data_IF_679354226054
#
_entry.id   IF_679354226054
#
_cell.length_a   1.000
_cell.length_b   1.000
_cell.length_c   1.000
_cell.angle_alpha   90.00
_cell.angle_beta   90.00
_cell.angle_gamma   90.00
#
_symmetry.space_group_name_H-M   'P 1'
#
loop_
_entity.id
_entity.type
_entity.pdbx_description
1 polymer ?
#
# COMPACT_ATOMS: atom_id res chain seq x y z
N UNK A 1 -1.56 -14.30 23.83
CA UNK A 1 -0.40 -15.03 22.90
C UNK A 1 -0.85 -15.18 21.20
N UNK A 2 -1.73 -15.59 21.76
CA UNK A 2 -1.99 -16.14 19.94
C UNK A 2 -2.90 -14.96 18.83
N UNK A 3 -3.29 -14.13 19.46
CA UNK A 3 -3.76 -13.02 18.33
C UNK A 3 -2.30 -12.14 18.18
N UNK A 4 -1.58 -11.89 18.48
CA UNK A 4 0.15 -11.26 18.20
C UNK A 4 0.29 -12.30 17.16
N UNK A 5 0.73 -13.68 17.21
CA UNK A 5 1.45 -14.77 16.18
C UNK A 5 0.92 -14.33 14.88
N UNK A 6 -0.64 -14.66 15.76
CA UNK A 6 -1.18 -15.17 13.84
C UNK A 6 -1.43 -13.61 12.80
N UNK A 7 -1.73 -12.16 13.34
CA UNK A 7 -1.72 -10.48 13.00
C UNK A 7 -0.22 -10.86 12.52
N UNK A 8 1.09 -11.05 13.38
CA UNK A 8 2.27 -10.40 12.77
C UNK A 8 3.16 -11.43 12.17
N UNK A 9 2.99 -12.84 12.45
CA UNK A 9 3.56 -13.72 11.90
C UNK A 9 2.74 -14.51 10.70
N UNK A 10 1.87 -15.21 11.26
CA UNK A 10 1.12 -16.13 10.70
C UNK A 10 0.43 -15.93 9.35
N UNK A 11 -0.50 -14.53 9.41
CA UNK A 11 -0.87 -13.85 8.32
C UNK A 11 0.04 -12.94 7.65
N UNK A 12 0.84 -12.59 7.85
CA UNK A 12 2.52 -12.19 6.80
C UNK A 12 2.66 -13.09 6.28
N UNK A 13 3.23 -14.17 6.75
CA UNK A 13 3.84 -15.24 5.96
C UNK A 13 2.39 -15.81 4.85
N UNK A 14 1.01 -16.30 5.62
CA UNK A 14 -0.20 -16.07 4.56
C UNK A 14 0.25 -15.03 3.24
N UNK A 15 0.09 -13.83 3.53
CA UNK A 15 0.12 -12.80 2.09
C UNK A 15 1.06 -12.93 1.57
N UNK A 16 2.54 -12.97 1.85
CA UNK A 16 3.78 -13.44 1.02
C UNK A 16 3.40 -14.92 0.65
N UNK A 17 2.90 -16.02 0.60
CA UNK A 17 2.73 -17.18 0.13
C UNK A 17 1.27 -16.96 -1.17
N UNK A 18 0.47 -16.24 -0.72
CA UNK A 18 -0.61 -16.25 -1.62
C UNK A 18 -0.89 -14.50 -2.20
N UNK A 19 0.08 -13.94 -2.51
CA UNK A 19 0.57 -12.64 -2.78
C UNK A 19 0.08 -12.49 -4.53
N UNK A 20 -0.06 -13.89 -5.07
CA UNK A 20 0.00 -14.08 -6.44
C UNK A 20 -1.28 -14.33 -7.29
N UNK A 21 -2.09 -14.56 -5.90
CA UNK A 21 -3.90 -14.87 -6.08
C UNK A 21 -4.31 -13.42 -5.66
N UNK A 22 -3.67 -12.76 -5.70
CA UNK A 22 -4.22 -10.88 -5.67
C UNK A 22 -4.81 -10.09 -6.75
N UNK A 23 -5.80 -10.35 -7.62
CA UNK A 23 -5.72 -9.88 -9.28
C UNK A 23 -7.00 -8.69 -9.09
N UNK A 24 -7.47 -8.07 -7.92
CA UNK A 24 -8.28 -7.19 -7.73
C UNK A 24 -8.09 -5.63 -7.78
N UNK A 25 -7.82 -4.65 -8.42
CA UNK A 25 -7.47 -3.15 -8.56
C UNK A 25 -7.24 -3.16 -7.68
N UNK A 26 -5.73 -2.17 -7.59
CA UNK A 26 -5.54 -1.17 -6.15
C UNK A 26 -4.72 -0.30 -6.23
N UNK A 27 -4.59 0.39 -5.43
CA UNK A 27 -3.67 2.11 -5.41
C UNK A 27 -3.19 1.52 -4.22
N UNK A 28 -1.70 1.77 -4.38
CA UNK A 28 -0.98 1.69 -3.44
C UNK A 28 -0.27 2.67 -3.37
N UNK A 29 -0.06 3.56 -2.14
CA UNK A 29 0.46 4.87 -1.27
C UNK A 29 1.62 4.71 -0.54
N UNK A 30 2.76 5.40 -0.91
CA UNK A 30 3.65 5.34 -0.25
C UNK A 30 4.29 6.77 0.36
N UNK A 31 4.66 6.85 1.38
CA UNK A 31 5.53 8.20 1.67
C UNK A 31 7.02 7.67 1.46
N UNK A 32 7.66 8.34 0.95
CA UNK A 32 8.59 7.84 0.76
C UNK A 32 10.00 8.17 2.12
N UNK A 33 9.85 9.18 2.55
CA UNK A 33 10.34 9.39 4.31
C UNK A 33 9.86 8.51 5.15
N UNK A 34 8.98 7.35 4.85
CA UNK A 34 8.46 6.75 5.75
C UNK A 34 9.75 5.87 6.83
N UNK A 35 9.37 6.14 8.04
CA UNK A 35 10.62 5.55 9.14
C UNK A 35 9.96 4.27 9.68
N UNK A 36 8.51 3.83 9.25
CA UNK A 36 8.31 2.46 10.20
C UNK A 36 8.22 1.67 9.35
N UNK A 37 7.84 2.13 7.73
CA UNK A 37 7.50 0.86 7.03
C UNK A 37 8.86 1.26 5.74
N UNK A 38 9.87 0.43 5.20
CA UNK A 38 10.55 0.72 4.34
C UNK A 38 9.86 0.71 2.67
N UNK A 39 10.04 1.59 2.13
CA UNK A 39 9.06 1.37 0.86
C UNK A 39 9.54 0.10 -0.01
N UNK A 40 10.70 -0.60 -0.18
CA UNK A 40 10.88 -1.48 -0.61
C UNK A 40 9.58 -2.82 -0.50
N UNK A 41 9.20 -2.86 0.68
CA UNK A 41 7.72 -2.90 0.89
C UNK A 41 6.47 -3.45 -0.31
N UNK A 42 6.18 -2.29 -0.23
CA UNK A 42 5.63 -1.63 -1.09
C UNK A 42 5.51 -1.73 -2.89
N UNK A 43 7.06 -1.46 -3.09
CA UNK A 43 7.73 -1.94 -4.12
C UNK A 43 7.37 -3.55 -4.59
N UNK A 44 8.03 -4.42 -4.01
CA UNK A 44 7.99 -5.33 -3.70
C UNK A 44 6.09 -5.86 -4.28
N UNK A 45 5.86 -5.62 -2.91
CA UNK A 45 3.65 -5.71 -3.03
C UNK A 45 3.00 -5.49 -4.91
N UNK A 46 3.47 -3.97 -5.13
CA UNK A 46 3.22 -3.91 -6.29
C UNK A 46 3.87 -5.13 -7.30
N UNK A 47 5.27 -5.40 -7.56
CA UNK A 47 5.74 -5.83 -8.28
C UNK A 47 5.27 -7.66 -8.22
N UNK A 48 4.51 -7.95 -7.40
CA UNK A 48 4.70 -9.21 -7.21
C UNK A 48 2.71 -9.94 -7.26
N UNK A 49 2.36 -8.64 -7.24
CA UNK A 49 0.85 -8.84 -7.52
C UNK A 49 -0.06 -9.29 -8.57
N UNK A 50 -0.88 -10.01 -8.82
CA UNK A 50 -1.56 -10.40 -10.25
C UNK A 50 -2.82 -8.54 -10.73
N UNK A 51 -2.53 -8.47 -10.17
CA UNK A 51 -3.51 -7.59 -10.27
C UNK A 51 -2.63 -6.48 -11.89
N UNK A 52 -4.36 -6.24 -12.71
CA UNK A 52 -3.84 -6.08 -14.43
C UNK A 52 -3.91 -4.15 -13.74
N UNK A 53 -4.64 -3.90 -13.13
CA UNK A 53 -4.82 -2.72 -12.57
C UNK A 53 -4.34 -2.00 -11.57
N UNK A 54 -3.16 -1.82 -11.55
CA UNK A 54 -2.77 -1.47 -10.02
C UNK A 54 -1.45 -0.33 -10.26
N UNK A 55 -1.56 0.84 -9.21
CA UNK A 55 -1.04 1.91 -9.70
C UNK A 55 -0.11 1.97 -7.97
N UNK A 56 1.23 2.48 -8.38
CA UNK A 56 1.86 2.58 -7.19
C UNK A 56 2.97 4.46 -6.66
N UNK A 57 2.37 4.68 -6.27
CA UNK A 57 2.38 6.67 -6.21
C UNK A 57 3.09 6.80 -4.91
N UNK A 58 4.24 7.07 -4.84
CA UNK A 58 5.58 7.33 -3.70
C UNK A 58 5.40 8.92 -3.56
N UNK A 59 5.02 9.33 -2.27
CA UNK A 59 5.06 10.86 -2.26
C UNK A 59 6.28 11.66 -1.40
N UNK A 60 6.83 12.37 -1.94
CA UNK A 60 8.21 12.99 -1.51
C UNK A 60 8.21 13.82 -0.12
N UNK A 61 8.90 13.72 0.50
CA UNK A 61 8.93 14.59 1.75
C UNK A 61 8.03 14.72 2.62
N UNK A 62 7.21 13.37 2.53
CA UNK A 62 5.65 12.59 3.64
C UNK A 62 6.41 11.14 4.37
N UNK A 63 6.07 11.52 5.37
CA UNK A 63 5.99 10.61 6.84
C UNK A 63 4.90 9.47 6.45
N UNK A 64 4.70 8.54 7.25
CA UNK A 64 4.27 7.22 7.34
C UNK A 64 2.66 7.31 7.18
N UNK A 65 2.11 8.73 8.08
CA UNK A 65 0.39 8.52 7.61
C UNK A 65 0.37 9.79 6.63
N UNK A 66 0.62 9.36 5.37
CA UNK A 66 0.41 10.46 4.60
C UNK A 66 -1.46 11.20 4.07
N UNK A 67 -2.32 10.85 5.36
CA UNK A 67 -3.49 10.77 5.08
C UNK A 67 -3.52 11.87 6.37
N UNK A 68 -2.70 12.03 7.27
CA UNK A 68 -2.34 13.34 8.73
C UNK A 68 -1.26 13.90 8.02
N UNK A 69 -0.51 14.47 7.56
CA UNK A 69 0.19 15.55 6.90
C UNK A 69 -0.24 16.22 6.84
N UNK A 70 0.10 17.64 6.01
CA UNK A 70 -0.45 18.70 6.03
C UNK A 70 -0.88 18.55 4.22
N UNK A 71 0.05 17.77 3.61
CA UNK A 71 -0.24 17.61 2.01
C UNK A 71 -1.26 16.88 2.15
N UNK A 72 -2.67 16.61 2.94
CA UNK A 72 -3.43 15.10 2.66
C UNK A 72 -4.57 15.72 1.70
N UNK A 73 -4.48 16.81 1.47
CA UNK A 73 -5.67 17.28 0.86
C UNK A 73 -5.64 16.95 -0.73
N UNK A 74 -3.83 16.49 -1.33
CA UNK A 74 -3.59 16.44 -2.40
C UNK A 74 -3.51 14.60 -2.79
N UNK A 75 -3.54 14.11 -1.63
CA UNK A 75 -3.79 12.60 -1.20
C UNK A 75 -4.78 11.87 -1.29
N UNK A 76 -5.49 12.72 -0.90
CA UNK A 76 -6.82 12.34 -1.00
C UNK A 76 -7.77 12.77 -2.34
N UNK A 77 -7.28 14.11 -2.85
CA UNK A 77 -7.52 14.56 -4.25
C UNK A 77 -7.52 13.23 -5.44
N UNK A 78 -5.88 13.09 -5.48
CA UNK A 78 -5.29 12.00 -5.88
C UNK A 78 -6.04 9.93 -5.51
N UNK A 79 -6.43 9.96 -4.24
CA UNK A 79 -7.50 8.50 -4.17
C UNK A 79 -8.58 8.76 -5.08
N UNK A 80 -9.55 9.98 -4.63
CA UNK A 80 -10.63 10.30 -5.42
C UNK A 80 -10.72 10.51 -6.87
N UNK A 81 -9.53 10.64 -7.59
CA UNK A 81 -9.84 10.45 -9.04
C UNK A 81 -9.10 9.17 -9.40
N UNK A 82 -8.32 8.38 -9.01
CA UNK A 82 -8.08 7.08 -8.88
C UNK A 82 -9.38 6.25 -9.33
N UNK A 83 -10.43 6.76 -8.08
CA UNK A 83 -11.69 5.99 -8.18
C UNK A 83 -12.39 5.79 -8.81
N UNK A 84 -12.53 7.54 -9.43
CA UNK A 84 -13.23 8.21 -10.10
C UNK A 84 -13.03 7.42 -12.00
N UNK A 85 -12.15 7.21 -12.58
CA UNK A 85 -11.49 6.73 -13.41
C UNK A 85 -11.57 5.52 -13.53
N UNK A 86 -12.11 4.63 -12.64
CA UNK A 86 -12.62 3.09 -12.52
C UNK A 86 -13.98 2.71 -12.22
N UNK A 87 -14.61 3.96 -11.82
CA UNK A 87 -16.44 3.92 -11.73
C UNK A 87 -17.03 3.71 -13.32
#
# INVERSE_FOLDING_TARGET
AGFYYQFLIADTDYLVANRKKYTYSCLILQAENDKIIDKSASEKRYNNILSKDKTLDAYKGLFHEILNEPEKELVIAAILEWIDTRC
#
